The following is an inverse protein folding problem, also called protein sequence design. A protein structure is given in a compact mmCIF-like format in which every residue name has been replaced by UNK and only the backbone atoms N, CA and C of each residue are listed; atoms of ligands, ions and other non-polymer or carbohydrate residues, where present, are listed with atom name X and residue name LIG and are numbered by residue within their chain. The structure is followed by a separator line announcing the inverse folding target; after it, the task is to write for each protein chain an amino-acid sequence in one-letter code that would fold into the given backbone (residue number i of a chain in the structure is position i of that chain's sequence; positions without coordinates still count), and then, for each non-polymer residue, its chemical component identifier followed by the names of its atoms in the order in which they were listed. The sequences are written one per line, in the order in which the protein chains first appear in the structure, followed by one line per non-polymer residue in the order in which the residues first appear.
data_IF_599503824759
#
_entry.id   IF_599503824759
#
_cell.length_a   1.000
_cell.length_b   1.000
_cell.length_c   1.000
_cell.angle_alpha   90.00
_cell.angle_beta   90.00
_cell.angle_gamma   90.00
#
_symmetry.space_group_name_H-M   'P 1'
#
loop_
_entity.id
_entity.type
_entity.pdbx_description
1 polymer ?
#
# COMPACT_ATOMS: atom_id res chain seq x y z
N UNK A 1 -13.77 -53.87 -11.33
CA UNK A 1 -12.91 -53.79 -9.93
C UNK A 1 -11.56 -54.17 -10.31
N UNK A 2 -11.25 -54.83 -11.13
CA UNK A 2 -9.72 -55.60 -11.25
C UNK A 2 -9.06 -54.46 -12.61
N UNK A 3 -9.60 -53.55 -12.85
CA UNK A 3 -9.32 -52.87 -14.36
C UNK A 3 -8.05 -51.42 -12.97
N UNK A 4 -9.08 -51.34 -12.30
CA UNK A 4 -8.00 -50.01 -11.09
C UNK A 4 -6.63 -50.26 -10.65
N UNK A 5 -6.64 -51.43 -10.26
CA UNK A 5 -5.28 -52.40 -9.64
C UNK A 5 -4.28 -52.20 -10.85
N UNK A 6 -4.55 -52.29 -12.02
CA UNK A 6 -3.34 -52.39 -12.76
C UNK A 6 -2.43 -51.49 -13.24
N UNK A 7 -3.26 -50.36 -12.93
CA UNK A 7 -2.90 -48.66 -12.82
C UNK A 7 -1.41 -49.06 -11.99
N UNK A 8 -1.21 -49.34 -10.66
CA UNK A 8 -1.18 -49.37 -9.73
C UNK A 8 0.70 -50.37 -9.55
N UNK A 9 0.91 -50.83 -10.77
CA UNK A 9 1.98 -51.55 -11.27
C UNK A 9 2.89 -50.55 -11.98
N UNK A 10 4.57 -50.64 -10.74
CA UNK A 10 5.51 -50.19 -11.16
C UNK A 10 5.33 -48.66 -12.12
N UNK A 11 4.92 -48.39 -13.28
CA UNK A 11 5.31 -47.39 -14.09
C UNK A 11 4.51 -46.52 -14.21
N UNK A 12 3.27 -46.78 -13.51
CA UNK A 12 1.65 -46.20 -13.53
C UNK A 12 1.40 -45.34 -12.17
N UNK A 13 2.15 -45.99 -11.21
CA UNK A 13 2.91 -45.29 -9.39
C UNK A 13 3.30 -43.61 -10.29
N UNK A 14 4.85 -44.16 -11.38
CA UNK A 14 5.69 -42.90 -11.24
C UNK A 14 4.93 -42.00 -12.45
N UNK A 15 3.86 -42.52 -13.46
CA UNK A 15 3.30 -41.28 -14.31
C UNK A 15 2.55 -40.49 -13.27
N UNK A 16 1.63 -41.09 -12.10
CA UNK A 16 0.58 -40.50 -11.28
C UNK A 16 1.31 -39.47 -11.00
N UNK A 17 2.53 -39.75 -10.06
CA UNK A 17 3.30 -39.01 -9.39
C UNK A 17 3.78 -38.05 -10.10
N UNK A 18 4.23 -37.98 -11.37
CA UNK A 18 5.17 -37.04 -12.42
C UNK A 18 3.71 -36.45 -12.58
N UNK A 19 2.34 -36.38 -13.07
CA UNK A 19 1.19 -36.01 -13.77
C UNK A 19 0.90 -34.98 -12.59
N UNK A 20 1.24 -35.53 -11.12
CA UNK A 20 0.32 -34.76 -9.75
C UNK A 20 1.37 -33.51 -10.13
N UNK A 21 3.13 -33.74 -9.68
CA UNK A 21 4.12 -33.01 -9.56
C UNK A 21 3.93 -31.93 -10.66
N UNK A 22 3.55 -32.12 -12.12
CA UNK A 22 3.95 -31.19 -13.06
C UNK A 22 2.32 -30.36 -12.57
N UNK A 23 0.97 -30.84 -12.55
CA UNK A 23 -0.18 -29.71 -12.54
C UNK A 23 -0.30 -28.91 -10.94
N UNK A 24 0.58 -29.96 -10.34
CA UNK A 24 1.09 -28.85 -9.22
C UNK A 24 1.79 -27.48 -9.04
N UNK A 25 3.23 -28.07 -10.08
CA UNK A 25 3.35 -26.79 -10.76
C UNK A 25 3.22 -26.08 -11.64
N UNK A 26 1.80 -26.50 -12.56
CA UNK A 26 1.39 -25.48 -13.61
C UNK A 26 0.44 -24.44 -12.51
N UNK A 27 -0.15 -24.76 -11.58
CA UNK A 27 -1.02 -24.49 -10.56
C UNK A 27 -0.62 -23.07 -10.09
N UNK A 28 0.68 -23.30 -9.14
CA UNK A 28 1.99 -22.39 -9.12
C UNK A 28 2.19 -21.21 -10.35
N UNK A 29 2.41 -21.78 -11.07
CA UNK A 29 3.10 -20.75 -12.15
C UNK A 29 1.42 -20.09 -12.38
N UNK A 30 0.49 -20.82 -12.69
CA UNK A 30 -0.71 -20.29 -13.33
C UNK A 30 -0.94 -18.99 -11.62
N UNK A 31 -0.81 -19.14 -10.49
CA UNK A 31 -1.39 -18.27 -8.83
C UNK A 31 -0.52 -17.09 -9.04
N UNK A 32 0.97 -17.15 -9.77
CA UNK A 32 2.38 -16.29 -10.22
C UNK A 32 1.45 -15.39 -11.39
N UNK A 33 1.60 -16.15 -12.09
CA UNK A 33 0.63 -15.11 -13.55
C UNK A 33 -0.49 -14.17 -13.00
N UNK A 34 -1.22 -14.78 -12.16
CA UNK A 34 -2.51 -14.25 -11.81
C UNK A 34 -2.10 -13.18 -10.95
N UNK A 35 -1.55 -13.08 -9.94
CA UNK A 35 -1.04 -12.25 -8.99
C UNK A 35 0.02 -10.97 -9.79
N UNK A 36 1.09 -11.72 -10.98
CA UNK A 36 1.39 -10.43 -11.19
C UNK A 36 0.84 -9.52 -12.26
N UNK A 37 -0.19 -10.02 -13.04
CA UNK A 37 -0.84 -9.68 -13.39
C UNK A 37 -1.80 -8.84 -12.89
N UNK A 38 -2.77 -8.93 -12.09
CA UNK A 38 -3.07 -7.86 -11.09
C UNK A 38 -2.24 -7.10 -10.01
N UNK A 39 -1.21 -6.85 -10.82
CA UNK A 39 -0.55 -5.84 -9.60
C UNK A 39 -0.38 -4.49 -9.96
N UNK A 40 -0.78 -3.80 -9.09
CA UNK A 40 -1.16 -2.02 -8.96
C UNK A 40 -2.94 -1.76 -9.87
N UNK A 41 -3.57 -3.18 -9.80
CA UNK A 41 -4.65 -2.98 -10.23
C UNK A 41 -5.57 -1.95 -9.88
N UNK A 42 -5.67 -1.82 -8.50
CA UNK A 42 -6.23 -0.92 -8.00
C UNK A 42 -6.47 0.89 -7.78
N UNK A 43 -4.90 0.79 -8.02
CA UNK A 43 -4.77 2.04 -8.64
C UNK A 43 -5.32 2.93 -10.18
N UNK A 44 -5.99 3.37 -10.12
CA UNK A 44 -6.81 3.97 -11.41
C UNK A 44 -6.06 4.23 -12.25
N UNK A 45 -6.53 3.98 -13.71
CA UNK A 45 -5.42 4.86 -15.43
C UNK A 45 -3.97 4.84 -14.27
N UNK A 46 -3.40 3.63 -14.42
CA UNK A 46 -2.13 3.09 -14.09
C UNK A 46 -1.06 3.66 -15.20
N UNK A 47 -1.53 3.12 -16.19
CA UNK A 47 -1.19 3.21 -17.73
C UNK A 47 -0.94 5.60 -17.90
N UNK A 48 -1.54 5.94 -17.20
CA UNK A 48 -1.56 7.48 -17.05
C UNK A 48 -1.18 8.10 -15.99
N UNK A 49 -0.61 7.45 -14.95
CA UNK A 49 0.29 7.34 -14.04
C UNK A 49 1.76 8.19 -14.23
N UNK A 50 2.44 9.33 -13.98
CA UNK A 50 3.58 9.74 -14.20
C UNK A 50 3.89 10.35 -12.56
N UNK A 51 5.47 9.82 -12.43
CA UNK A 51 6.50 10.37 -11.57
C UNK A 51 7.24 11.68 -12.05
N UNK A 52 7.19 13.08 -11.31
CA UNK A 52 7.96 13.79 -11.57
C UNK A 52 8.98 13.37 -10.99
N UNK A 53 10.62 13.93 -11.84
CA UNK A 53 11.35 13.44 -11.45
C UNK A 53 12.54 14.40 -12.00
N UNK A 54 13.63 14.72 -11.62
CA UNK A 54 14.73 15.73 -12.01
C UNK A 54 15.87 15.23 -12.55
N UNK A 55 16.67 15.13 -13.40
CA UNK A 55 18.15 14.63 -13.62
C UNK A 55 19.09 14.24 -12.18
N UNK A 56 19.23 13.12 -11.93
CA UNK A 56 20.35 13.47 -11.02
C UNK A 56 21.79 13.80 -10.82
N UNK A 57 21.87 14.38 -9.97
CA UNK A 57 23.29 15.15 -9.47
C UNK A 57 24.26 14.34 -9.29
N UNK A 58 24.09 12.77 -9.22
CA UNK A 58 25.02 12.04 -8.45
C UNK A 58 25.33 10.64 -9.16
N UNK A 59 24.62 10.91 -10.45
CA UNK A 59 24.58 9.52 -11.55
C UNK A 59 23.76 10.18 -13.02
N UNK A 60 25.11 10.66 -13.58
CA UNK A 60 24.36 10.65 -14.86
C UNK A 60 23.51 9.80 -15.76
N UNK A 61 22.47 10.28 -16.21
CA UNK A 61 21.65 9.39 -17.00
C UNK A 61 20.22 8.66 -16.19
N UNK A 62 20.52 8.97 -14.83
CA UNK A 62 19.23 8.65 -13.92
C UNK A 62 18.60 9.60 -13.19
N UNK A 63 17.62 9.58 -13.09
CA UNK A 63 16.68 10.89 -12.40
C UNK A 63 16.17 10.36 -10.69
N UNK A 64 16.43 11.65 -10.23
CA UNK A 64 15.60 11.66 -8.43
C UNK A 64 14.62 12.01 -9.27
N UNK A 65 14.01 11.31 -7.99
CA UNK A 65 11.91 11.96 -7.68
C UNK A 65 12.12 12.81 -6.17
N UNK A 66 13.07 12.78 -5.42
CA UNK A 66 13.24 13.91 -4.58
C UNK A 66 13.41 15.43 -5.21
N UNK A 67 11.95 16.55 -4.95
CA UNK A 67 12.05 18.00 -5.51
C UNK A 67 11.61 18.60 -4.24
N UNK A 68 12.09 19.75 -3.68
CA UNK A 68 11.47 20.31 -3.17
C UNK A 68 10.02 20.76 -3.23
N UNK A 69 9.53 20.51 -2.24
CA UNK A 69 8.12 20.26 -2.14
C UNK A 69 7.26 21.93 -2.65
N UNK A 70 7.83 22.98 -2.17
CA UNK A 70 7.01 24.39 -2.72
C UNK A 70 7.21 24.53 -4.37
N UNK A 71 8.60 23.99 -4.89
CA UNK A 71 8.76 23.69 -6.57
C UNK A 71 7.78 22.70 -7.12
N UNK A 72 7.22 21.32 -6.81
CA UNK A 72 6.69 20.49 -6.88
C UNK A 72 5.32 21.23 -6.95
N UNK A 73 4.93 21.90 -6.22
CA UNK A 73 3.36 22.22 -6.27
C UNK A 73 3.18 23.53 -7.33
N UNK A 74 4.40 23.95 -7.37
CA UNK A 74 4.14 25.64 -8.47
C UNK A 74 4.64 24.89 -9.56
N UNK A 75 5.05 23.88 -9.87
CA UNK A 75 5.10 23.49 -11.20
C UNK A 75 4.11 22.53 -12.02
N UNK A 76 3.38 21.49 -10.96
CA UNK A 76 1.93 21.28 -11.35
C UNK A 76 0.65 22.04 -11.34
N UNK A 77 0.64 23.47 -10.60
CA UNK A 77 0.05 24.41 -10.33
C UNK A 77 0.28 24.86 -12.09
N UNK A 78 1.14 24.79 -12.80
CA UNK A 78 0.79 25.73 -14.00
C UNK A 78 0.87 24.42 -15.23
N UNK A 79 0.82 22.94 -14.83
CA UNK A 79 0.90 21.92 -15.92
C UNK A 79 -0.36 21.93 -16.01
N UNK A 80 -0.86 22.56 -17.20
CA UNK A 80 -2.48 22.46 -17.77
C UNK A 80 -2.89 20.94 -18.36
N UNK A 81 -1.74 20.27 -18.45
CA UNK A 81 -2.16 18.74 -19.16
C UNK A 81 -2.09 17.49 -18.17
N UNK A 82 -2.39 18.21 -16.71
CA UNK A 82 -2.14 17.19 -15.70
C UNK A 82 -3.74 17.42 -14.81
N UNK A 83 -4.34 16.25 -15.37
CA UNK A 83 -5.87 16.61 -14.58
C UNK A 83 -5.94 16.42 -12.59
N UNK A 84 -4.98 15.31 -12.63
CA UNK A 84 -4.86 15.56 -10.98
C UNK A 84 -3.10 15.10 -10.71
N UNK A 85 -2.98 15.72 -9.52
CA UNK A 85 -2.11 15.62 -9.10
C UNK A 85 -1.80 15.33 -7.42
N UNK A 86 -0.45 14.91 -6.52
CA UNK A 86 -0.42 14.88 -5.43
C UNK A 86 1.19 14.48 -5.05
N UNK A 87 1.41 14.66 -4.08
CA UNK A 87 2.81 14.35 -3.20
C UNK A 87 2.93 13.66 -2.26
N UNK A 88 3.47 12.63 -2.67
CA UNK A 88 3.30 11.49 -1.88
C UNK A 88 4.92 11.15 -0.88
N UNK A 89 5.27 11.07 0.04
CA UNK A 89 6.36 10.57 0.81
C UNK A 89 6.18 9.03 1.18
N UNK A 90 6.54 8.29 0.30
CA UNK A 90 6.55 6.79 0.66
C UNK A 90 8.07 6.87 1.43
N UNK A 91 7.69 6.92 2.95
CA UNK A 91 9.29 6.82 3.64
C UNK A 91 10.26 5.25 3.76
N UNK A 92 11.56 4.71 3.55
CA UNK A 92 12.34 3.96 3.80
C UNK A 92 11.61 2.61 3.94
N UNK A 93 12.00 1.67 4.73
CA UNK A 93 10.96 0.52 5.06
C UNK A 93 9.49 0.80 5.43
N UNK A 94 9.28 2.15 5.41
CA UNK A 94 7.73 2.36 5.58
C UNK A 94 6.97 2.26 7.47
N UNK A 95 8.10 1.62 8.30
CA UNK A 95 7.72 1.20 9.57
C UNK A 95 8.12 2.07 10.12
N UNK A 96 7.15 2.91 10.95
CA UNK A 96 7.20 3.82 11.97
C UNK A 96 6.37 3.26 13.44
N UNK A 97 7.42 3.49 14.42
CA UNK A 97 6.68 3.28 16.24
C UNK A 97 5.18 3.69 16.13
N UNK A 98 3.77 3.38 16.15
CA UNK A 98 2.53 4.10 16.26
C UNK A 98 2.71 3.78 17.73
N UNK A 99 1.97 4.56 18.98
CA UNK A 99 1.49 4.41 19.79
C UNK A 99 -0.29 4.38 20.53
N UNK A 100 -0.83 4.21 21.20
CA UNK A 100 -2.20 4.06 21.41
C UNK A 100 -2.23 3.99 23.00
N UNK A 101 -3.45 5.03 23.61
CA UNK A 101 -3.15 5.11 24.80
C UNK A 101 -2.25 5.84 25.43
N UNK A 102 -2.40 5.84 26.64
CA UNK A 102 -1.23 6.85 27.96
C UNK A 102 -1.02 6.13 28.79
N UNK A 103 0.27 6.01 29.44
CA UNK A 103 0.77 5.80 30.70
C UNK A 103 0.43 4.00 30.81
N UNK A 104 -0.23 3.99 31.58
CA UNK A 104 -0.31 1.81 31.96
C UNK A 104 -0.55 1.32 30.88
N UNK A 105 -1.62 2.13 30.01
CA UNK A 105 -2.49 1.44 28.82
C UNK A 105 -1.60 1.81 27.55
N UNK A 106 -0.52 2.45 27.38
CA UNK A 106 -0.11 2.61 26.33
C UNK A 106 0.52 1.32 25.52
N UNK A 107 0.10 0.97 24.09
CA UNK A 107 0.24 0.10 23.49
C UNK A 107 0.98 0.62 22.38
N UNK A 108 2.45 0.00 21.72
CA UNK A 108 3.11 0.36 20.74
C UNK A 108 3.26 -0.46 19.33
N UNK A 109 2.94 -0.45 18.28
CA UNK A 109 2.67 -1.13 17.58
C UNK A 109 3.93 -0.26 16.14
N UNK A 110 4.30 -1.56 15.81
CA UNK A 110 5.34 -1.08 14.62
C UNK A 110 4.88 -1.42 12.73
N UNK A 111 3.96 -0.33 12.41
CA UNK A 111 2.76 -0.47 10.98
C UNK A 111 3.73 0.99 10.29
N UNK A 112 3.57 0.22 8.73
CA UNK A 112 3.82 1.45 7.71
C UNK A 112 2.83 2.55 7.82
N UNK A 113 3.99 3.57 8.01
CA UNK A 113 3.34 5.19 7.43
C UNK A 113 3.67 5.65 6.12
N UNK A 114 2.82 6.83 5.77
CA UNK A 114 3.23 7.98 4.88
C UNK A 114 2.75 9.10 4.88
N UNK A 115 3.31 10.01 4.47
CA UNK A 115 2.71 11.13 3.88
C UNK A 115 2.23 11.49 2.77
N UNK A 116 1.03 11.74 2.55
CA UNK A 116 0.34 11.72 1.60
C UNK A 116 -0.56 13.19 1.14
N UNK A 117 -0.39 13.89 0.42
CA UNK A 117 -1.53 15.28 0.18
C UNK A 117 -2.81 14.61 -0.31
N UNK A 118 -3.90 15.20 -0.24
CA UNK A 118 -5.41 14.84 -0.83
C UNK A 118 -5.24 14.72 -1.99
N UNK A 119 -4.63 15.09 -3.19
CA UNK A 119 -4.60 15.41 -4.31
C UNK A 119 -3.92 13.28 -4.39
N UNK A 120 -2.60 12.91 -3.64
CA UNK A 120 -2.38 11.76 -3.90
C UNK A 120 -3.63 10.87 -3.62
N UNK A 121 -3.85 10.75 -2.80
CA UNK A 121 -5.16 10.09 -2.02
C UNK A 121 -5.50 9.53 -3.61
N UNK A 122 -6.31 10.74 -4.21
CA UNK A 122 -7.46 10.41 -5.37
C UNK A 122 -6.61 9.71 -6.30
N UNK A 123 -5.26 10.09 -6.80
CA UNK A 123 -4.09 9.35 -7.78
C UNK A 123 -4.41 8.20 -7.42
N UNK A 124 -4.25 7.83 -5.99
CA UNK A 124 -3.74 6.48 -5.95
C UNK A 124 -4.83 5.38 -5.55
N UNK A 125 -6.59 5.87 -5.36
CA UNK A 125 -7.44 5.32 -5.67
C UNK A 125 -7.90 4.79 -4.32
N UNK A 126 -7.02 5.54 -3.02
CA UNK A 126 -8.16 5.50 -1.59
C UNK A 126 -8.80 5.34 -1.49
N UNK A 127 -10.02 4.95 -0.99
CA UNK A 127 -11.38 5.13 -0.57
C UNK A 127 -11.77 5.04 1.16
N UNK A 128 -12.78 5.55 1.34
CA UNK A 128 -12.83 5.58 3.09
C UNK A 128 -13.91 4.75 2.83
N UNK A 129 -13.83 3.76 3.91
CA UNK A 129 -14.70 3.05 4.58
C UNK A 129 -15.77 3.68 5.51
N UNK A 130 -14.77 4.30 6.26
CA UNK A 130 -15.64 5.49 7.94
C UNK A 130 -14.88 6.36 7.49
N UNK A 131 -15.66 7.75 8.10
CA UNK A 131 -15.27 9.04 7.69
C UNK A 131 -15.21 9.52 6.49
N UNK A 132 -13.86 10.54 6.25
CA UNK A 132 -13.81 11.26 4.74
C UNK A 132 -12.74 11.84 5.12
N UNK A 133 -11.47 11.95 4.01
CA UNK A 133 -10.41 12.67 3.84
C UNK A 133 -10.26 14.06 3.66
N UNK A 134 -11.65 14.38 3.67
CA UNK A 134 -12.06 15.84 4.35
C UNK A 134 -11.46 16.85 4.84
N UNK A 135 -11.03 16.16 5.93
CA UNK A 135 -10.25 16.45 7.06
C UNK A 135 -8.80 16.20 7.52
N UNK A 136 -8.17 15.51 6.39
CA UNK A 136 -6.99 14.88 5.97
C UNK A 136 -5.71 16.77 6.09
N UNK A 137 -6.20 17.74 5.48
CA UNK A 137 -5.67 18.79 5.29
C UNK A 137 -5.18 19.70 6.80
N UNK A 138 -5.51 18.94 7.81
CA UNK A 138 -5.92 19.80 8.98
C UNK A 138 -4.27 19.38 9.93
N UNK A 139 -3.58 20.01 10.47
CA UNK A 139 -2.74 19.63 11.36
C UNK A 139 -3.21 18.41 12.59
N UNK A 140 -2.54 17.48 12.89
CA UNK A 140 -2.34 16.08 13.39
C UNK A 140 -3.86 15.55 13.78
N UNK A 141 -3.92 15.59 12.02
CA UNK A 141 -5.26 14.25 11.47
C UNK A 141 -4.82 13.29 10.82
N UNK A 142 -5.14 12.37 10.71
CA UNK A 142 -4.48 10.64 10.50
C UNK A 142 -5.63 9.64 9.74
N UNK A 143 -5.59 9.36 8.41
CA UNK A 143 -6.07 8.18 8.47
C UNK A 143 -5.70 6.29 8.45
N UNK A 144 -6.47 5.82 8.60
CA UNK A 144 -5.89 4.37 8.87
C UNK A 144 -6.70 3.21 7.92
N UNK A 145 -5.96 2.40 7.80
CA UNK A 145 -6.44 1.28 6.76
C UNK A 145 -7.56 0.26 7.87
N UNK A 146 -8.12 -0.37 7.33
CA UNK A 146 -9.03 -1.57 8.13
C UNK A 146 -8.20 -2.34 8.90
N UNK A 147 -7.19 -2.82 8.10
CA UNK A 147 -6.23 -3.79 9.05
C UNK A 147 -5.73 -3.18 10.30
N UNK A 148 -5.40 -1.92 10.06
CA UNK A 148 -4.39 -1.14 11.40
C UNK A 148 -5.81 -0.43 12.37
N UNK A 149 -6.38 -0.15 12.05
CA UNK A 149 -7.82 0.16 13.02
C UNK A 149 -8.42 -0.80 13.64
N UNK A 150 -8.38 -2.47 12.99
CA UNK A 150 -8.62 -3.41 13.74
C UNK A 150 -7.36 -3.93 14.81
N UNK A 151 -6.40 -3.74 14.53
CA UNK A 151 -4.90 -3.84 15.07
C UNK A 151 -4.85 -3.55 16.52
N UNK A 152 -4.75 -2.39 15.90
CA UNK A 152 -5.07 -1.04 17.05
C UNK A 152 -6.25 -1.12 18.06
N UNK A 153 -7.89 -1.70 17.36
CA UNK A 153 -8.68 -1.56 18.28
C UNK A 153 -9.07 0.10 18.36
N UNK A 154 -9.03 0.88 17.15
CA UNK A 154 -9.25 2.19 16.94
C UNK A 154 -10.01 2.82 15.83
N UNK A 155 -10.78 4.12 16.05
CA UNK A 155 -11.63 4.36 14.50
C UNK A 155 -11.71 5.61 14.70
N UNK A 156 -12.65 6.44 13.80
CA UNK A 156 -12.91 7.57 13.71
C UNK A 156 -12.85 8.29 14.91
N UNK A 157 -12.27 9.10 15.49
CA UNK A 157 -12.25 10.46 16.79
C UNK A 157 -11.11 9.93 17.68
N UNK A 158 -10.84 8.58 17.39
CA UNK A 158 -9.74 8.60 17.89
C UNK A 158 -8.38 9.17 18.34
N UNK A 159 -7.55 9.03 18.95
CA UNK A 159 -6.07 9.50 18.91
C UNK A 159 -4.92 8.66 19.20
N UNK A 160 -4.15 8.73 18.07
CA UNK A 160 -2.88 7.94 18.03
C UNK A 160 -1.53 8.95 17.72
N UNK A 161 -0.72 7.88 18.43
CA UNK A 161 0.77 9.09 18.06
C UNK A 161 1.35 8.44 17.10
N UNK A 162 1.94 9.05 15.97
CA UNK A 162 2.85 9.06 14.76
C UNK A 162 3.90 9.03 15.23
N UNK A 163 5.16 8.04 14.66
CA UNK A 163 6.59 7.98 14.98
C UNK A 163 7.05 8.70 16.45
N UNK A 164 7.68 9.99 16.39
CA UNK A 164 8.04 10.48 17.27
C UNK A 164 7.25 11.56 18.08
N UNK A 165 6.08 11.64 17.31
CA UNK A 165 4.98 12.60 17.96
C UNK A 165 4.29 12.73 19.03
N UNK A 166 4.47 14.31 19.96
CA UNK A 166 3.98 14.48 21.51
C UNK A 166 2.71 14.12 21.79
N UNK A 167 2.21 14.93 20.89
CA UNK A 167 0.58 15.30 20.95
C UNK A 167 -0.22 14.03 19.94
N UNK A 168 -1.35 13.71 20.45
CA UNK A 168 -1.79 12.98 19.20
C UNK A 168 -2.70 13.34 18.11
N UNK A 169 -2.54 12.75 17.09
CA UNK A 169 -3.56 12.71 15.47
C UNK A 169 -4.62 12.17 15.46
N UNK A 170 -5.66 12.92 15.72
CA UNK A 170 -7.18 12.69 15.29
C UNK A 170 -7.30 11.48 14.44
N UNK A 171 -7.83 10.14 14.04
CA UNK A 171 -8.37 9.63 13.01
C UNK A 171 -9.46 10.35 12.34
N UNK A 172 -9.07 10.63 11.56
CA UNK A 172 -10.55 10.98 10.55
C UNK A 172 -11.13 10.34 9.36
N UNK A 173 -10.29 9.01 9.20
CA UNK A 173 -10.91 8.13 8.36
C UNK A 173 -10.52 6.68 8.20
N UNK A 174 -11.06 5.84 8.41
CA UNK A 174 -10.53 4.62 8.00
C UNK A 174 -10.92 3.90 6.38
N UNK A 175 -9.77 3.71 6.00
CA UNK A 175 -9.54 3.41 3.98
C UNK A 175 -9.81 1.77 4.28
N UNK A 176 -10.52 1.61 2.72
CA UNK A 176 -9.58 0.09 2.54
C UNK A 176 -8.69 -0.27 2.55
N UNK A 177 -7.88 -1.17 2.71
CA UNK A 177 -6.63 -1.69 2.57
C UNK A 177 -6.43 -1.99 1.00
N UNK A 178 -4.96 -1.61 1.00
CA UNK A 178 -4.64 -2.12 -0.71
C UNK A 178 -4.16 -3.31 -0.44
N UNK A 179 -4.65 -3.92 -2.13
CA UNK A 179 -4.14 -4.90 -2.08
C UNK A 179 -2.67 -5.69 -1.96
N UNK A 180 -1.90 -6.75 -1.65
CA UNK A 180 -1.25 -7.31 -1.14
C UNK A 180 -0.72 -7.11 -2.81
N UNK A 181 0.00 -7.29 -3.64
CA UNK A 181 -0.19 -7.20 -5.09
C UNK A 181 -0.14 -5.49 -5.80
N UNK A 182 0.22 -4.76 -4.48
CA UNK A 182 0.21 -3.25 -4.53
C UNK A 182 1.55 -2.48 -4.04
N UNK A 183 1.82 -1.65 -4.71
CA UNK A 183 3.50 -1.37 -4.33
C UNK A 183 2.93 0.25 -2.75
N UNK A 184 1.81 -0.29 -2.66
CA UNK A 184 0.68 0.78 -1.35
C UNK A 184 0.28 -0.28 -0.15
N UNK A 185 0.98 -1.81 -0.14
CA UNK A 185 0.03 -2.52 0.61
C UNK A 185 0.83 -2.33 1.89
N UNK A 186 2.06 -1.80 2.02
CA UNK A 186 2.45 -1.70 3.46
C UNK A 186 2.18 -0.22 4.20
N UNK A 187 1.43 0.72 3.62
CA UNK A 187 0.68 1.58 4.12
C UNK A 187 -0.11 1.35 4.83
N UNK A 188 -0.43 2.15 5.99
CA UNK A 188 -0.97 1.40 7.06
C UNK A 188 -1.77 2.85 7.41
N UNK A 189 -0.57 3.99 7.83
CA UNK A 189 -1.17 5.09 8.30
C UNK A 189 -0.79 6.31 7.41
N UNK A 190 -1.77 7.41 7.09
CA UNK A 190 -1.02 8.18 6.15
C UNK A 190 -1.81 9.53 6.90
N UNK A 191 -1.04 10.81 6.57
CA UNK A 191 -0.87 11.77 7.16
C UNK A 191 -0.29 13.05 6.22
N UNK A 192 -0.69 14.01 6.24
CA UNK A 192 -0.12 14.63 5.55
C UNK A 192 0.54 16.14 5.96
#
# INVERSE_FOLDING_TARGET
MKSIFKIFKGSGILNLLGMTVAFAAMYVLLVQVYYDLGYNRKIKDLERLYILGTPSWFSEGKYQVTLNRPLQIAIMEQASMVESWGVAYIGGDGKNYTRVGEGEEERTYQIGTSQLTRGALDVFGFTPVVGTFDGMDKEETVAISESAAKLMGVGVGDGIFVGKGKEPMTVVAVYEDMPMNSDLNNIHILYC
#
